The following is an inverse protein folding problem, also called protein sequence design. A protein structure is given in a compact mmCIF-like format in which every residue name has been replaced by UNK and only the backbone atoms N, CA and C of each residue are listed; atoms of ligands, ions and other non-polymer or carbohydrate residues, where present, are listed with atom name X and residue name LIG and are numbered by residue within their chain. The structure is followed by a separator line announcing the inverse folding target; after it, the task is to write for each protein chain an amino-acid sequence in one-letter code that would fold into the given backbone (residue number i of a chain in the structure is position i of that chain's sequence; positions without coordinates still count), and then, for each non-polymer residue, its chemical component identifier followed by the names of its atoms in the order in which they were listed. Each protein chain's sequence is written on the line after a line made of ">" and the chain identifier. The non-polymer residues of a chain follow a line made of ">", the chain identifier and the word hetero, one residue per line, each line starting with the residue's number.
data_IF_479683393061
#
_entry.id   IF_479683393061
#
_cell.length_a   1.000
_cell.length_b   1.000
_cell.length_c   1.000
_cell.angle_alpha   90.00
_cell.angle_beta   90.00
_cell.angle_gamma   90.00
#
_symmetry.space_group_name_H-M   'P 1'
#
loop_
_entity.id
_entity.type
_entity.pdbx_description
1 polymer ?
#
# COMPACT_ATOMS: atom_id res chain seq x y z
N UNK A 1 -9.87 8.58 -32.73
CA UNK A 1 -8.73 7.56 -33.45
C UNK A 1 -7.37 8.12 -32.54
N UNK A 2 -7.55 9.38 -31.71
CA UNK A 2 -6.75 9.75 -31.02
C UNK A 2 -6.33 8.60 -29.33
N UNK A 3 -7.90 8.06 -29.17
CA UNK A 3 -7.35 7.03 -27.70
C UNK A 3 -6.95 5.45 -28.04
N UNK A 4 -6.56 5.13 -28.96
CA UNK A 4 -5.96 4.04 -29.62
C UNK A 4 -4.51 4.15 -30.07
N UNK A 5 -3.92 5.47 -29.38
CA UNK A 5 -2.88 5.00 -29.68
C UNK A 5 -1.95 6.60 -28.96
N UNK A 6 -1.99 6.42 -27.66
CA UNK A 6 -1.17 7.57 -26.55
C UNK A 6 -0.09 8.38 -27.29
N UNK A 7 0.93 7.47 -27.74
CA UNK A 7 2.35 7.40 -27.94
C UNK A 7 2.32 9.01 -29.12
N UNK A 8 0.91 9.24 -30.11
CA UNK A 8 0.78 10.19 -31.09
C UNK A 8 1.03 11.79 -30.10
N UNK A 9 0.30 11.46 -29.31
CA UNK A 9 0.57 12.98 -28.28
C UNK A 9 1.99 13.42 -27.94
N UNK A 10 2.72 12.48 -27.85
CA UNK A 10 4.30 13.11 -27.64
C UNK A 10 4.86 13.61 -28.48
N UNK A 11 4.25 12.84 -29.95
CA UNK A 11 4.96 13.97 -31.37
C UNK A 11 3.99 14.64 -31.77
N UNK A 12 2.26 15.01 -31.38
CA UNK A 12 1.86 16.09 -31.17
C UNK A 12 2.31 17.13 -30.10
N UNK A 13 2.94 17.09 -29.14
CA UNK A 13 3.58 17.69 -28.02
C UNK A 13 4.66 18.72 -28.65
N UNK A 14 5.32 17.71 -29.83
CA UNK A 14 7.06 18.33 -30.42
C UNK A 14 6.68 19.04 -31.58
N UNK A 15 5.45 19.14 -32.47
CA UNK A 15 4.82 19.82 -33.31
C UNK A 15 4.14 21.10 -33.08
N UNK A 16 3.04 21.02 -31.88
CA UNK A 16 2.93 22.05 -31.59
C UNK A 16 3.84 23.02 -31.02
N UNK A 17 4.97 22.55 -30.16
CA UNK A 17 5.89 23.44 -29.96
C UNK A 17 6.64 24.14 -30.90
N UNK A 18 7.10 23.16 -32.03
CA UNK A 18 7.77 23.89 -33.21
C UNK A 18 7.03 24.70 -33.99
N UNK A 19 5.04 24.72 -33.99
CA UNK A 19 4.43 25.38 -34.94
C UNK A 19 3.69 26.14 -34.35
N UNK A 20 4.22 27.65 -33.44
CA UNK A 20 3.51 28.18 -32.83
C UNK A 20 2.41 29.28 -33.39
N UNK A 21 2.57 29.39 -34.77
CA UNK A 21 1.83 29.91 -35.65
C UNK A 21 0.63 29.62 -36.00
N UNK A 22 -0.30 28.29 -35.22
CA UNK A 22 -0.97 27.65 -35.55
C UNK A 22 -2.60 28.65 -34.73
N UNK A 23 -3.68 28.66 -35.43
CA UNK A 23 -4.64 29.08 -34.34
C UNK A 23 -5.15 28.16 -33.80
N UNK A 24 -5.51 28.84 -32.42
CA UNK A 24 -5.87 27.87 -31.58
C UNK A 24 -4.65 27.00 -30.63
N UNK A 25 -3.46 27.20 -31.05
CA UNK A 25 -2.27 26.42 -30.20
C UNK A 25 -2.54 26.49 -28.87
N UNK A 26 -2.98 27.43 -28.19
CA UNK A 26 -2.92 27.01 -26.59
C UNK A 26 -3.87 26.39 -26.22
N UNK A 27 -5.05 26.16 -26.30
CA UNK A 27 -6.10 25.35 -26.00
C UNK A 27 -5.42 23.88 -26.54
N UNK A 28 -5.46 23.49 -27.80
CA UNK A 28 -4.83 22.15 -27.99
C UNK A 28 -3.49 21.83 -27.41
N UNK A 29 -2.58 22.81 -27.09
CA UNK A 29 -1.37 22.03 -26.19
C UNK A 29 -2.17 22.10 -24.88
N UNK A 30 -3.13 22.74 -24.47
CA UNK A 30 -3.69 22.12 -22.83
C UNK A 30 -4.21 20.96 -23.05
N UNK A 31 -4.82 20.52 -24.56
CA UNK A 31 -5.35 19.75 -24.15
C UNK A 31 -4.61 18.02 -24.25
N UNK A 32 -3.91 18.32 -24.96
CA UNK A 32 -2.40 17.55 -25.21
C UNK A 32 -1.76 17.33 -23.67
N UNK A 33 -1.50 18.35 -23.23
CA UNK A 33 -1.25 18.33 -21.72
C UNK A 33 -1.95 17.69 -21.07
N UNK A 34 -3.37 17.68 -20.87
CA UNK A 34 -4.41 17.11 -20.31
C UNK A 34 -4.69 15.65 -20.23
N UNK A 35 -4.31 15.06 -21.84
CA UNK A 35 -3.67 13.94 -22.29
C UNK A 35 -3.13 13.36 -21.92
N UNK A 36 -1.74 13.97 -21.86
CA UNK A 36 -0.11 13.47 -21.74
C UNK A 36 -0.53 13.22 -20.39
N UNK A 37 -1.20 13.96 -18.93
CA UNK A 37 -1.15 13.86 -17.27
C UNK A 37 -1.87 12.62 -17.43
N UNK A 38 -3.02 12.33 -18.08
CA UNK A 38 -4.66 11.41 -17.83
C UNK A 38 -4.02 9.88 -17.95
N UNK A 39 -3.30 10.07 -19.11
CA UNK A 39 -2.39 8.22 -19.59
C UNK A 39 -0.96 8.76 -19.10
N UNK A 40 -0.68 9.36 -18.01
CA UNK A 40 1.08 9.30 -17.63
C UNK A 40 1.84 9.16 -18.89
N UNK A 41 1.99 9.93 -20.15
CA UNK A 41 2.26 9.17 -21.05
C UNK A 41 4.11 9.76 -21.04
N UNK A 42 4.02 10.52 -20.13
CA UNK A 42 5.63 11.40 -20.09
C UNK A 42 5.80 11.74 -18.82
N UNK A 43 6.76 11.77 -18.21
CA UNK A 43 7.30 12.45 -17.35
C UNK A 43 7.04 13.92 -16.94
N UNK A 44 6.73 14.39 -15.95
CA UNK A 44 6.63 16.25 -16.15
C UNK A 44 7.74 16.79 -16.44
N UNK A 45 9.23 16.46 -16.01
CA UNK A 45 10.32 16.85 -16.33
C UNK A 45 10.39 16.13 -18.32
N UNK A 46 10.60 15.37 -18.48
CA UNK A 46 10.26 15.03 -20.03
C UNK A 46 9.84 15.97 -20.71
N UNK A 47 8.11 16.29 -20.34
CA UNK A 47 7.04 17.26 -20.67
C UNK A 47 8.33 18.49 -21.23
N UNK A 48 9.01 19.32 -19.64
CA UNK A 48 9.06 20.69 -19.96
C UNK A 48 10.03 20.14 -20.66
N UNK A 49 11.35 19.59 -20.82
CA UNK A 49 12.42 19.05 -21.93
C UNK A 49 11.74 19.15 -23.03
N UNK A 50 11.01 18.54 -23.61
CA UNK A 50 10.16 18.86 -24.75
C UNK A 50 9.81 19.92 -25.36
N UNK A 51 9.13 20.64 -24.33
CA UNK A 51 9.23 21.88 -24.57
C UNK A 51 10.15 23.00 -24.91
N UNK A 52 11.28 22.67 -24.13
CA UNK A 52 12.67 23.78 -23.93
C UNK A 52 13.31 23.64 -24.98
N UNK A 53 13.55 22.42 -25.24
CA UNK A 53 14.61 22.13 -26.10
C UNK A 53 14.70 22.19 -27.92
N UNK A 54 13.51 23.53 -27.60
CA UNK A 54 12.96 24.43 -29.50
C UNK A 54 13.51 26.06 -29.24
N UNK A 55 14.66 26.45 -29.71
CA UNK A 55 14.78 27.39 -29.95
C UNK A 55 13.53 28.46 -30.67
N UNK A 56 12.83 27.96 -31.46
CA UNK A 56 11.66 28.73 -31.96
C UNK A 56 10.05 28.03 -31.43
N UNK A 57 10.23 27.29 -30.35
CA UNK A 57 9.26 27.37 -29.50
C UNK A 57 8.59 28.11 -28.89
N UNK A 58 7.36 28.74 -29.37
CA UNK A 58 6.57 30.23 -29.07
C UNK A 58 5.26 29.82 -27.66
N UNK A 59 6.27 28.67 -27.64
CA UNK A 59 5.50 28.10 -25.98
C UNK A 59 5.62 29.06 -25.06
N UNK A 60 4.95 29.68 -23.92
CA UNK A 60 5.39 30.83 -23.40
C UNK A 60 5.23 29.33 -21.72
N UNK A 61 6.02 29.94 -20.80
CA UNK A 61 5.99 29.60 -19.47
C UNK A 61 4.42 29.76 -18.89
N UNK A 62 3.56 30.23 -19.24
CA UNK A 62 2.06 30.86 -18.87
C UNK A 62 1.03 29.86 -19.10
N UNK A 63 1.70 29.15 -20.75
CA UNK A 63 0.73 27.91 -21.58
C UNK A 63 1.14 26.82 -20.67
N UNK A 64 2.24 26.80 -19.73
CA UNK A 64 2.32 24.92 -19.31
C UNK A 64 1.79 25.02 -17.59
N UNK A 65 1.90 26.99 -17.37
CA UNK A 65 2.30 26.65 -15.36
C UNK A 65 1.20 25.92 -15.02
N UNK A 66 -0.54 25.97 -15.71
CA UNK A 66 -1.40 25.10 -14.80
C UNK A 66 -0.99 23.50 -14.91
N UNK A 67 -0.35 22.90 -15.86
CA UNK A 67 0.09 21.67 -15.64
C UNK A 67 1.13 21.21 -14.49
N UNK A 68 1.79 21.98 -14.79
CA UNK A 68 3.27 22.25 -13.53
C UNK A 68 2.53 22.19 -12.15
N UNK A 69 1.64 23.16 -11.91
CA UNK A 69 1.34 23.55 -10.58
C UNK A 69 0.29 22.10 -10.29
N UNK A 70 -0.52 21.64 -10.98
CA UNK A 70 -1.22 21.06 -10.36
C UNK A 70 -0.25 19.36 -10.59
N UNK A 71 1.04 19.26 -11.46
CA UNK A 71 1.80 17.95 -11.06
C UNK A 71 2.37 18.29 -9.65
N UNK A 72 2.48 19.11 -9.03
CA UNK A 72 3.39 19.78 -8.03
C UNK A 72 2.79 19.89 -6.71
N UNK A 73 1.49 19.93 -7.01
CA UNK A 73 0.43 19.70 -6.03
C UNK A 73 0.42 18.63 -5.79
N UNK A 74 -0.34 17.78 -6.67
CA UNK A 74 -0.60 16.51 -6.74
C UNK A 74 0.82 15.08 -5.79
N UNK A 75 1.62 15.68 -6.82
CA UNK A 75 3.26 15.17 -6.24
C UNK A 75 3.51 15.18 -4.75
N UNK A 76 3.01 16.64 -3.83
CA UNK A 76 3.25 17.46 -2.51
C UNK A 76 2.63 16.07 -2.22
N UNK A 77 0.87 16.18 -2.16
CA UNK A 77 -0.07 15.72 -1.70
C UNK A 77 0.41 14.31 -1.80
N UNK A 78 0.93 13.94 -2.68
CA UNK A 78 1.13 12.20 -2.29
C UNK A 78 2.40 12.00 -1.92
N UNK A 79 3.31 12.88 -1.33
CA UNK A 79 4.23 12.94 -0.18
C UNK A 79 3.66 12.58 0.71
N UNK A 80 2.85 14.18 1.37
CA UNK A 80 2.30 13.98 2.44
C UNK A 80 1.44 12.68 3.14
N UNK A 81 0.79 12.32 2.05
CA UNK A 81 -0.03 10.73 2.22
C UNK A 81 0.69 9.58 2.77
N UNK A 82 1.94 9.52 1.79
CA UNK A 82 3.30 8.66 2.22
C UNK A 82 3.51 9.13 3.77
N UNK A 83 4.02 9.72 4.11
CA UNK A 83 4.55 10.33 5.31
C UNK A 83 3.50 10.00 6.24
N UNK A 84 2.03 10.42 6.30
CA UNK A 84 1.42 10.21 7.38
C UNK A 84 1.08 8.57 7.29
N UNK A 85 1.18 7.83 6.01
CA UNK A 85 0.90 6.19 6.46
C UNK A 85 2.57 5.60 6.99
N UNK A 86 3.66 5.57 6.44
CA UNK A 86 4.84 6.04 7.35
C UNK A 86 4.97 6.01 8.97
N UNK A 87 3.93 7.48 9.59
CA UNK A 87 3.83 7.27 10.72
C UNK A 87 3.43 6.49 11.64
N UNK A 88 1.81 6.44 10.58
CA UNK A 88 1.03 5.04 11.51
C UNK A 88 1.79 3.85 11.28
N UNK A 89 2.35 3.19 10.59
CA UNK A 89 2.68 2.08 10.31
C UNK A 89 4.19 1.62 11.37
N UNK A 90 4.68 2.64 11.46
CA UNK A 90 6.08 3.39 12.54
C UNK A 90 5.28 2.48 14.09
N UNK A 91 4.56 3.71 14.26
CA UNK A 91 3.55 3.58 15.47
C UNK A 91 3.29 2.15 15.90
N UNK A 92 2.10 1.59 15.01
CA UNK A 92 1.92 0.22 15.05
C UNK A 92 2.88 -0.67 15.44
N UNK A 93 3.93 -0.90 14.20
CA UNK A 93 5.29 -1.21 14.80
C UNK A 93 6.49 -1.58 16.28
N UNK A 94 5.88 -0.43 16.37
CA UNK A 94 6.53 0.02 17.75
C UNK A 94 5.74 -0.75 18.82
N UNK A 95 4.28 -0.46 18.69
CA UNK A 95 3.09 -1.07 20.05
C UNK A 95 3.46 -2.75 19.77
N UNK A 96 3.24 -3.37 18.41
CA UNK A 96 3.64 -4.69 18.20
C UNK A 96 4.71 -5.00 18.79
N UNK A 97 5.99 -4.30 18.67
CA UNK A 97 7.19 -5.10 18.44
C UNK A 97 7.25 -4.90 20.64
N UNK A 98 6.85 -3.68 21.34
CA UNK A 98 6.76 -3.92 22.77
C UNK A 98 6.01 -4.62 23.62
N UNK A 99 4.65 -5.45 22.42
CA UNK A 99 3.76 -6.28 23.10
C UNK A 99 4.58 -7.77 22.77
N UNK A 100 5.52 -7.70 21.49
CA UNK A 100 6.23 -9.14 21.43
C UNK A 100 7.38 -9.61 22.38
N UNK A 101 7.76 -8.02 23.08
CA UNK A 101 8.98 -8.55 23.65
C UNK A 101 8.85 -8.41 25.40
N UNK A 102 7.46 -8.01 25.80
CA UNK A 102 6.50 -8.27 27.19
C UNK A 102 6.07 -9.60 27.04
N UNK A 103 5.82 -10.43 25.84
CA UNK A 103 5.17 -11.57 25.57
C UNK A 103 6.32 -12.10 26.13
N UNK A 104 7.78 -12.23 25.32
CA UNK A 104 8.96 -13.14 25.23
C UNK A 104 9.35 -12.94 26.92
N UNK A 105 9.60 -12.12 27.37
CA UNK A 105 11.06 -11.48 28.42
C UNK A 105 9.70 -11.60 29.28
N UNK A 106 8.51 -10.98 29.66
CA UNK A 106 8.18 -10.36 30.74
C UNK A 106 7.13 -11.20 31.75
N UNK A 107 7.37 -11.16 32.57
CA UNK A 107 5.90 -12.17 33.72
C UNK A 107 4.26 -11.57 33.60
N UNK A 108 3.63 -12.50 33.05
CA UNK A 108 2.64 -11.97 32.96
C UNK A 108 1.25 -11.66 33.98
N UNK A 109 1.18 -10.99 34.79
CA UNK A 109 -0.10 -11.19 36.24
C UNK A 109 -1.38 -11.08 35.40
N UNK A 110 -2.17 -12.10 35.82
CA UNK A 110 -3.35 -12.38 35.72
C UNK A 110 -3.82 -12.39 36.85
N UNK A 111 -5.12 -10.84 36.97
CA UNK A 111 -5.96 -10.57 37.73
C UNK A 111 -7.04 -10.83 37.50
N UNK A 112 -7.60 -11.70 36.90
CA UNK A 112 -9.04 -11.94 36.27
C UNK A 112 -9.99 -12.47 37.25
N UNK A 113 -10.66 -12.00 38.03
CA UNK A 113 -11.25 -12.94 38.88
C UNK A 113 -13.01 -13.03 38.81
N UNK A 114 -12.85 -13.34 37.46
CA UNK A 114 -14.18 -14.44 36.86
C UNK A 114 -14.14 -14.90 35.51
N UNK A 115 -14.33 -16.12 34.98
CA UNK A 115 -14.77 -16.65 34.35
C UNK A 115 -15.15 -15.98 32.64
N UNK A 116 -14.24 -16.11 32.05
CA UNK A 116 -14.90 -14.84 30.24
C UNK A 116 -15.96 -16.16 29.97
N UNK A 117 -16.27 -17.26 29.97
CA UNK A 117 -17.66 -18.09 29.60
C UNK A 117 -18.71 -17.45 30.59
N UNK A 118 -18.53 -17.93 31.76
CA UNK A 118 -20.04 -17.77 32.04
C UNK A 118 -19.72 -16.57 33.43
N UNK A 119 -19.12 -15.88 33.24
CA UNK A 119 -19.24 -14.78 33.95
C UNK A 119 -18.70 -14.52 35.77
N UNK A 120 -19.08 -16.00 35.97
CA UNK A 120 -19.47 -16.46 37.51
C UNK A 120 -17.37 -16.25 38.42
N UNK A 121 -17.46 -16.21 39.57
CA UNK A 121 -16.26 -15.62 40.15
C UNK A 121 -14.58 -17.19 39.66
N UNK A 122 -13.86 -16.99 39.38
CA UNK A 122 -12.67 -17.70 39.16
C UNK A 122 -12.86 -18.67 40.36
N UNK A 123 -12.63 -19.89 40.11
CA UNK A 123 -12.30 -21.13 41.33
C UNK A 123 -11.23 -21.90 40.80
N UNK A 124 -10.80 -22.62 41.35
CA UNK A 124 -9.66 -23.67 40.54
C UNK A 124 -10.31 -25.05 40.28
N UNK A 125 -9.81 -25.58 39.32
CA UNK A 125 -9.01 -25.15 38.69
C UNK A 125 -9.83 -24.13 37.31
N UNK A 126 -8.11 -23.68 37.30
CA UNK A 126 -8.48 -21.95 36.35
C UNK A 126 -7.70 -22.38 34.93
N UNK A 127 -7.51 -22.11 34.17
CA UNK A 127 -6.70 -21.82 32.69
C UNK A 127 -6.59 -20.29 32.30
N UNK A 128 -5.35 -20.19 32.21
CA UNK A 128 -5.12 -18.64 31.82
C UNK A 128 -4.59 -18.80 30.58
N UNK A 129 -4.83 -17.73 29.24
CA UNK A 129 -4.34 -17.50 28.13
C UNK A 129 -2.80 -16.50 28.38
N UNK A 130 -2.29 -15.81 27.17
CA UNK A 130 -1.15 -15.08 27.59
C UNK A 130 -2.00 -13.64 26.67
N UNK A 131 -3.19 -13.98 26.33
CA UNK A 131 -4.27 -12.58 25.73
C UNK A 131 -5.28 -12.21 27.33
N UNK A 132 -4.42 -12.46 28.60
CA UNK A 132 -5.39 -12.13 30.05
C UNK A 132 -6.79 -12.57 29.77
N UNK A 133 -7.17 -13.18 28.85
CA UNK A 133 -8.63 -14.05 29.09
C UNK A 133 -8.24 -15.34 30.30
N UNK A 134 -9.23 -15.50 31.20
CA UNK A 134 -9.12 -16.40 32.03
C UNK A 134 -10.78 -17.65 32.13
N UNK A 135 -10.63 -18.74 32.42
CA UNK A 135 -11.65 -19.54 32.34
C UNK A 135 -11.22 -20.79 33.14
N UNK A 136 -12.59 -21.14 33.62
CA UNK A 136 -12.45 -22.29 34.31
C UNK A 136 -12.33 -23.50 33.57
N UNK A 137 -11.11 -24.79 34.00
CA UNK A 137 -11.22 -25.16 33.36
C UNK A 137 -12.73 -26.63 32.62
N UNK A 138 -13.33 -26.26 33.22
CA UNK A 138 -14.81 -27.12 32.90
C UNK A 138 -15.52 -26.42 32.24
N UNK A 139 -15.33 -24.74 31.93
CA UNK A 139 -15.71 -23.79 31.00
C UNK A 139 -14.80 -24.02 29.29
N UNK A 140 -13.80 -24.48 29.10
CA UNK A 140 -12.98 -24.65 28.38
C UNK A 140 -13.51 -26.03 27.29
N UNK A 141 -13.83 -26.95 28.00
CA UNK A 141 -13.88 -28.44 27.13
C UNK A 141 -12.84 -28.80 26.33
N UNK A 142 -13.06 -29.20 25.40
CA UNK A 142 -12.21 -30.14 24.66
C UNK A 142 -11.08 -28.98 23.73
N UNK A 143 -11.80 -28.06 23.78
CA UNK A 143 -10.83 -26.79 23.21
C UNK A 143 -9.24 -26.48 23.98
N UNK A 144 -8.16 -27.51 23.31
CA UNK A 144 -6.99 -27.78 24.13
C UNK A 144 -5.93 -26.26 24.32
N UNK A 145 -6.32 -25.67 23.10
CA UNK A 145 -4.71 -25.23 22.61
C UNK A 145 -4.88 -23.54 22.69
N UNK A 146 -6.24 -23.05 22.59
CA UNK A 146 -6.58 -22.08 22.54
C UNK A 146 -7.68 -20.81 22.70
N UNK A 147 -7.50 -19.67 23.00
CA UNK A 147 -8.56 -18.81 23.84
C UNK A 147 -10.04 -18.61 23.04
N UNK A 148 -10.97 -19.42 23.36
CA UNK A 148 -12.25 -19.32 22.69
C UNK A 148 -12.63 -17.93 22.04
N UNK A 149 -12.04 -16.92 22.78
CA UNK A 149 -12.73 -15.16 22.27
C UNK A 149 -11.92 -15.00 21.59
N UNK A 150 -10.52 -15.56 21.54
CA UNK A 150 -9.44 -14.86 20.42
C UNK A 150 -9.25 -15.90 19.02
N UNK A 151 -9.82 -17.03 19.29
CA UNK A 151 -9.39 -18.03 18.16
C UNK A 151 -10.02 -17.59 16.98
N UNK A 152 -11.32 -16.58 16.79
CA UNK A 152 -11.25 -15.99 15.35
C UNK A 152 -10.56 -15.66 14.81
N UNK A 153 -9.99 -14.58 15.08
CA UNK A 153 -9.34 -13.62 15.21
C UNK A 153 -7.84 -14.22 14.68
N UNK A 154 -7.22 -14.73 15.62
CA UNK A 154 -6.05 -15.45 15.79
C UNK A 154 -6.03 -16.50 13.94
N UNK A 155 -7.15 -17.12 13.95
CA UNK A 155 -7.50 -18.03 12.65
C UNK A 155 -7.12 -17.06 11.29
N UNK A 156 -8.00 -15.92 11.16
CA UNK A 156 -8.07 -15.05 10.18
C UNK A 156 -6.43 -14.42 10.16
N UNK A 157 -5.70 -14.31 11.60
CA UNK A 157 -4.34 -14.10 11.06
C UNK A 157 -3.35 -15.41 10.51
N UNK A 158 -3.98 -16.56 10.98
CA UNK A 158 -2.86 -16.98 10.08
C UNK A 158 -3.77 -17.86 9.03
N UNK A 159 -5.16 -17.90 8.47
CA UNK A 159 -5.60 -17.71 6.85
C UNK A 159 -4.65 -16.53 5.91
N UNK A 160 -4.69 -15.38 6.76
CA UNK A 160 -4.09 -14.39 6.02
C UNK A 160 -2.51 -14.63 5.29
N UNK A 161 -1.67 -15.04 6.96
CA UNK A 161 -0.38 -15.50 6.25
C UNK A 161 -0.35 -16.68 5.40
N UNK A 162 -1.21 -17.90 5.92
CA UNK A 162 -0.78 -19.04 4.61
C UNK A 162 -1.42 -18.54 2.80
N UNK A 163 -2.44 -17.53 3.11
CA UNK A 163 -2.67 -16.96 1.43
C UNK A 163 -1.72 -16.23 0.84
N UNK A 164 -0.71 -15.28 1.94
CA UNK A 164 0.50 -14.29 1.36
C UNK A 164 1.76 -15.69 0.96
N UNK A 165 1.67 -16.69 1.99
CA UNK A 165 2.74 -18.10 1.97
C UNK A 165 2.68 -18.76 0.67
N UNK A 166 1.36 -18.86 -0.09
CA UNK A 166 0.83 -19.73 -1.31
C UNK A 166 1.11 -18.28 -2.47
N UNK A 167 0.54 -17.13 -1.98
CA UNK A 167 0.86 -16.16 -3.06
C UNK A 167 2.33 -15.68 -3.79
N UNK A 168 3.23 -15.92 -2.42
CA UNK A 168 4.88 -15.58 -2.40
C UNK A 168 5.38 -16.49 -3.62
N UNK A 169 4.50 -17.78 -3.91
CA UNK A 169 4.99 -18.75 -4.64
C UNK A 169 4.78 -18.58 -6.15
N UNK A 170 3.61 -17.83 -6.61
CA UNK A 170 2.94 -18.10 -7.82
C UNK A 170 3.44 -16.86 -8.40
N UNK A 171 4.77 -16.87 -9.06
CA UNK A 171 5.33 -15.91 -9.85
C UNK A 171 4.83 -15.73 -10.79
N UNK A 172 4.19 -16.91 -11.65
CA UNK A 172 3.24 -16.30 -12.80
C UNK A 172 2.27 -15.41 -12.71
N UNK A 173 1.55 -15.62 -11.87
CA UNK A 173 0.19 -14.53 -11.54
C UNK A 173 1.13 -13.19 -11.26
N UNK A 174 1.90 -12.95 -10.64
CA UNK A 174 2.70 -12.09 -10.08
C UNK A 174 3.34 -11.41 -12.26
N UNK A 175 4.25 -12.06 -12.64
CA UNK A 175 4.25 -11.11 -14.27
C UNK A 175 3.37 -11.45 -14.65
N UNK A 176 1.84 -12.05 -15.03
CA UNK A 176 0.24 -11.26 -15.69
C UNK A 176 0.16 -9.88 -14.86
N UNK A 177 0.11 -9.80 -13.97
CA UNK A 177 -0.26 -8.81 -13.24
C UNK A 177 0.66 -7.51 -13.31
N UNK A 178 2.09 -7.63 -13.44
CA UNK A 178 2.82 -6.81 -13.79
C UNK A 178 2.95 -6.43 -14.94
N UNK A 179 2.40 -7.72 -16.14
CA UNK A 179 2.51 -6.76 -17.35
C UNK A 179 1.37 -6.21 -17.99
N UNK A 180 0.10 -6.45 -17.17
CA UNK A 180 -1.28 -5.55 -17.54
C UNK A 180 -1.22 -4.42 -16.53
N UNK A 181 -0.27 -3.90 -15.55
CA UNK A 181 -0.56 -2.58 -14.94
C UNK A 181 0.31 -1.52 -15.40
N UNK A 182 -0.31 -0.31 -15.28
CA UNK A 182 0.33 0.90 -15.20
C UNK A 182 1.36 1.12 -14.64
N UNK A 183 1.16 0.63 -13.00
CA UNK A 183 1.94 1.32 -11.88
C UNK A 183 2.39 -0.11 -11.61
N UNK A 184 4.05 -0.55 -12.60
CA UNK A 184 4.37 -1.74 -12.14
C UNK A 184 5.35 -1.52 -10.70
N UNK A 185 5.70 -0.09 -10.61
CA UNK A 185 6.46 -0.48 -9.19
C UNK A 185 5.80 -0.31 -8.19
N UNK A 186 4.08 -0.03 -8.17
CA UNK A 186 3.05 -0.18 -7.17
C UNK A 186 3.34 -2.24 -7.17
N UNK A 187 3.01 -2.44 -8.22
CA UNK A 187 2.96 -4.37 -8.17
C UNK A 187 4.30 -4.80 -7.75
N UNK A 188 5.29 -3.99 -7.56
CA UNK A 188 6.59 -5.00 -7.31
C UNK A 188 6.81 -4.67 -5.69
N UNK A 189 6.59 -3.62 -5.61
CA UNK A 189 6.37 -2.83 -4.09
C UNK A 189 5.15 -3.95 -3.20
N UNK A 190 4.61 -3.87 -3.99
CA UNK A 190 3.25 -4.85 -3.51
C UNK A 190 3.46 -6.14 -2.74
N UNK A 191 4.08 -6.86 -4.04
CA UNK A 191 4.72 -8.36 -4.12
C UNK A 191 5.79 -8.63 -3.09
N UNK A 192 6.75 -7.21 -2.80
CA UNK A 192 8.26 -7.66 -2.08
C UNK A 192 7.41 -7.26 -0.75
N UNK A 193 6.24 -6.77 -0.57
CA UNK A 193 5.76 -5.81 1.16
C UNK A 193 5.60 -7.79 1.47
N UNK A 194 4.64 -8.44 0.63
CA UNK A 194 4.17 -10.16 1.12
C UNK A 194 4.95 -10.53 1.06
N UNK A 195 6.32 -11.17 0.01
CA UNK A 195 6.73 -12.28 -0.55
C UNK A 195 8.09 -12.42 0.72
N UNK A 196 8.93 -11.50 1.03
CA UNK A 196 10.22 -11.56 1.70
C UNK A 196 10.05 -12.01 3.39
N UNK A 197 8.71 -11.50 3.60
CA UNK A 197 8.06 -12.10 5.55
C UNK A 197 7.69 -13.30 5.28
N UNK A 198 7.42 -14.12 4.38
CA UNK A 198 6.99 -15.40 4.52
C UNK A 198 8.42 -16.35 4.92
N UNK A 199 9.55 -15.68 4.68
CA UNK A 199 10.16 -16.83 5.05
C UNK A 199 10.68 -16.51 6.43
N UNK A 200 10.14 -15.34 7.50
CA UNK A 200 10.53 -15.99 8.72
C UNK A 200 9.14 -16.93 9.40
N UNK A 201 9.83 -18.29 9.13
CA UNK A 201 9.09 -19.00 10.12
C UNK A 201 9.71 -18.58 11.49
N UNK A 202 8.43 -18.28 12.19
CA UNK A 202 8.42 -17.89 13.60
C UNK A 202 8.17 -19.04 14.00
N UNK A 203 9.37 -20.24 14.51
CA UNK A 203 8.85 -21.28 15.28
C UNK A 203 8.82 -22.61 14.19
N UNK A 204 10.24 -23.01 13.91
CA UNK A 204 10.21 -24.28 13.92
C UNK A 204 11.02 -25.08 15.15
N UNK A 205 9.47 -25.89 15.75
CA UNK A 205 9.77 -26.62 16.90
C UNK A 205 10.71 -27.90 16.88
#
# INVERSE_FOLDING_TARGET
>A
HGESQPDLYIKALHYLARNPQLADNEELLADCLSTIEKHNLMSPLRVLQALGDSEQSGVTLGMVRGYIMRQINATSKRIEDNKAAIASYTSEFKVHSEKMDALKNKPIVFQSTKCTSCMAPLDLPSVHFLCKHSYHQRCLGDIGDSCPRCQAENQKLEDQRRAQEISAKQHDAFFDKLHHSDEGFDVIASWFAKSPFAFTKLIDQ
#
